data_IF_678862644743
#
_entry.id   IF_678862644743
#
_cell.length_a   1.000
_cell.length_b   1.000
_cell.length_c   1.000
_cell.angle_alpha   90.00
_cell.angle_beta   90.00
_cell.angle_gamma   90.00
#
_symmetry.space_group_name_H-M   'P 1'
#
loop_
_entity.id
_entity.type
_entity.pdbx_description
1 polymer ?
#
# COMPACT_ATOMS: atom_id res chain seq x y z
N UNK A 1 29.77 45.49 27.70
CA UNK A 1 29.02 45.25 29.13
C UNK A 1 27.58 45.93 28.83
N UNK A 2 26.34 45.49 28.57
CA UNK A 2 25.05 45.65 28.79
C UNK A 2 24.20 44.75 29.21
N UNK A 3 23.53 44.96 30.18
CA UNK A 3 23.24 43.48 30.73
C UNK A 3 21.22 43.22 30.60
N UNK A 4 21.13 41.94 30.48
CA UNK A 4 20.00 41.57 30.65
C UNK A 4 18.36 41.86 30.30
N UNK A 5 17.82 40.35 29.79
CA UNK A 5 16.45 40.53 29.97
C UNK A 5 16.11 40.59 28.75
N UNK A 6 15.23 39.22 27.47
CA UNK A 6 14.59 39.11 26.79
C UNK A 6 14.55 37.25 26.74
N UNK A 7 13.88 36.61 28.06
CA UNK A 7 13.77 35.49 28.07
C UNK A 7 12.46 35.02 27.00
N UNK A 8 12.89 33.55 26.16
CA UNK A 8 12.01 32.78 26.02
C UNK A 8 11.84 33.03 24.57
N UNK A 9 12.43 32.76 23.47
CA UNK A 9 12.24 32.18 22.11
C UNK A 9 13.47 31.04 21.56
N UNK A 10 13.84 30.32 22.83
CA UNK A 10 14.88 28.82 22.38
C UNK A 10 14.07 27.92 21.66
N UNK A 11 14.16 27.24 20.65
CA UNK A 11 13.49 26.03 19.95
C UNK A 11 12.05 25.80 19.41
N UNK A 12 11.99 25.34 18.59
CA UNK A 12 11.45 25.11 18.01
C UNK A 12 11.69 25.24 15.94
N UNK A 13 12.69 24.80 15.58
CA UNK A 13 12.50 24.96 13.83
C UNK A 13 13.49 23.60 13.58
N UNK A 14 13.17 23.31 14.31
CA UNK A 14 13.89 21.52 13.60
C UNK A 14 12.60 20.47 13.84
N UNK A 15 11.63 20.95 12.99
CA UNK A 15 10.89 19.85 12.34
C UNK A 15 11.17 19.00 11.22
N UNK A 16 12.03 18.12 11.23
CA UNK A 16 12.12 17.13 10.42
C UNK A 16 11.24 16.57 10.15
N UNK A 17 10.87 16.86 8.66
CA UNK A 17 9.83 16.21 8.18
C UNK A 17 10.73 14.75 7.20
N UNK A 18 10.92 13.96 8.28
CA UNK A 18 11.16 12.65 7.35
C UNK A 18 10.23 11.79 7.85
N UNK A 19 8.88 12.00 6.83
CA UNK A 19 7.56 10.76 6.41
C UNK A 19 8.06 10.38 5.37
N UNK A 20 9.26 9.11 6.02
CA UNK A 20 9.37 8.08 5.53
C UNK A 20 8.50 6.72 5.79
N UNK A 21 7.47 7.01 5.71
CA UNK A 21 6.10 6.24 6.03
C UNK A 21 6.66 5.01 4.95
N UNK A 22 7.32 3.75 4.98
CA UNK A 22 7.60 2.95 4.49
C UNK A 22 6.24 2.16 4.39
N UNK A 23 4.85 2.42 3.94
CA UNK A 23 3.73 2.15 4.56
C UNK A 23 3.34 2.02 2.54
N UNK A 24 4.11 0.80 1.99
CA UNK A 24 3.42 0.44 0.66
C UNK A 24 3.35 1.21 -0.40
N UNK A 25 4.48 1.99 -0.62
CA UNK A 25 4.73 3.58 -1.60
C UNK A 25 4.98 3.29 -2.67
N UNK A 26 5.65 1.69 -2.81
CA UNK A 26 5.98 0.94 -4.10
C UNK A 26 4.97 0.17 -3.94
N UNK A 27 3.80 -0.04 -4.81
CA UNK A 27 3.24 -1.00 -5.29
C UNK A 27 4.56 -2.26 -5.63
N UNK A 28 4.15 -3.52 -5.29
CA UNK A 28 5.73 -4.43 -5.68
C UNK A 28 5.59 -4.83 -7.01
N UNK A 29 6.77 -4.23 -7.28
CA UNK A 29 7.01 -4.83 -8.98
C UNK A 29 6.65 -6.26 -9.54
N UNK A 30 6.06 -6.33 -10.43
CA UNK A 30 5.30 -8.21 -10.72
C UNK A 30 6.86 -8.88 -11.15
N UNK A 31 7.59 -9.32 -10.39
CA UNK A 31 9.24 -9.72 -10.94
C UNK A 31 8.68 -11.14 -10.95
N UNK A 32 9.44 -11.78 -11.39
CA UNK A 32 9.57 -13.75 -10.99
C UNK A 32 9.23 -14.21 -9.94
N UNK A 33 9.38 -13.73 -8.93
CA UNK A 33 9.52 -14.11 -7.36
C UNK A 33 7.92 -13.71 -7.14
N UNK A 34 7.92 -12.62 -7.37
CA UNK A 34 6.38 -12.01 -7.52
C UNK A 34 5.50 -13.01 -7.56
N UNK A 35 5.48 -13.28 -9.41
CA UNK A 35 4.69 -14.04 -10.24
C UNK A 35 4.86 -15.43 -9.20
N UNK A 36 5.90 -15.75 -9.08
CA UNK A 36 6.20 -17.69 -8.30
C UNK A 36 4.83 -17.33 -6.93
N UNK A 37 5.19 -16.49 -6.06
CA UNK A 37 4.39 -16.21 -5.21
C UNK A 37 2.79 -15.81 -5.25
N UNK A 38 2.60 -15.46 -6.79
CA UNK A 38 0.80 -14.81 -7.11
C UNK A 38 0.22 -16.26 -7.70
N UNK A 39 1.13 -17.67 -7.78
CA UNK A 39 0.70 -18.57 -8.15
C UNK A 39 -0.30 -19.43 -6.95
N UNK A 40 -0.45 -19.36 -5.54
CA UNK A 40 -1.25 -19.73 -4.40
C UNK A 40 -2.51 -18.70 -4.58
N UNK A 41 -2.64 -17.57 -5.32
CA UNK A 41 -3.98 -16.48 -5.45
C UNK A 41 -4.37 -16.54 -6.78
N UNK A 42 -4.37 -17.91 -7.89
CA UNK A 42 -4.27 -18.24 -9.20
C UNK A 42 -4.18 -17.47 -9.88
N UNK A 43 -3.03 -16.52 -9.73
CA UNK A 43 -2.97 -15.09 -10.69
C UNK A 43 -1.44 -15.97 -11.43
N UNK A 44 -1.42 -15.14 -12.67
CA UNK A 44 -0.40 -15.12 -13.96
C UNK A 44 0.16 -14.12 -13.64
N UNK A 45 1.08 -13.68 -14.51
CA UNK A 45 1.74 -12.80 -14.79
C UNK A 45 0.98 -11.44 -15.31
N UNK A 46 0.57 -11.63 -16.21
CA UNK A 46 -1.16 -11.02 -16.83
C UNK A 46 -1.65 -10.07 -15.63
N UNK A 47 -2.42 -11.33 -14.90
CA UNK A 47 -3.37 -10.89 -13.69
C UNK A 47 -2.63 -10.38 -12.62
N UNK A 48 -1.48 -10.12 -12.74
CA UNK A 48 -0.25 -9.73 -11.61
C UNK A 48 -0.24 -8.07 -11.70
N UNK A 49 0.53 -7.97 -13.56
CA UNK A 49 0.34 -7.01 -13.67
C UNK A 49 -0.77 -5.85 -13.85
N UNK A 50 -2.03 -6.86 -14.30
CA UNK A 50 -3.51 -5.99 -14.17
C UNK A 50 -4.05 -5.01 -13.12
N UNK A 51 -3.72 -6.18 -12.10
CA UNK A 51 -4.22 -5.58 -10.50
C UNK A 51 -3.02 -4.37 -10.17
N UNK A 52 -1.41 -4.57 -10.30
CA UNK A 52 -0.66 -3.55 -10.38
C UNK A 52 -1.31 -2.50 -11.08
N UNK A 53 -1.64 -1.92 -12.02
CA UNK A 53 -1.81 -1.27 -13.23
C UNK A 53 -2.86 -0.84 -12.23
N UNK A 54 -3.99 -1.47 -11.98
CA UNK A 54 -5.47 -1.04 -10.58
C UNK A 54 -5.36 -0.12 -9.80
N UNK A 55 -4.31 -0.62 -9.39
CA UNK A 55 -3.66 -0.34 -7.73
C UNK A 55 -2.84 0.88 -7.65
N UNK A 56 -2.15 1.54 -8.75
CA UNK A 56 -1.43 2.28 -9.03
C UNK A 56 -2.24 3.78 -10.06
N UNK A 57 -3.12 3.29 -10.66
CA UNK A 57 -4.14 4.23 -10.83
C UNK A 57 -5.76 4.84 -10.13
N UNK A 58 -5.96 3.93 -9.74
CA UNK A 58 -7.35 3.87 -9.26
C UNK A 58 -7.29 3.84 -7.66
N UNK A 59 -6.44 3.28 -6.69
CA UNK A 59 -6.25 2.69 -5.44
C UNK A 59 -5.84 3.75 -4.52
N UNK A 60 -4.65 4.52 -5.37
CA UNK A 60 -3.77 5.26 -4.28
C UNK A 60 -4.27 6.44 -4.93
N UNK A 61 -5.06 6.65 -5.66
CA UNK A 61 -5.12 8.30 -6.61
C UNK A 61 -6.37 9.08 -5.41
N UNK A 62 -6.93 8.75 -4.43
CA UNK A 62 -7.38 9.69 -3.61
C UNK A 62 -7.51 9.64 -2.22
N UNK A 63 -6.28 8.45 -1.39
CA UNK A 63 -5.42 8.83 -0.79
C UNK A 63 -4.52 7.88 -0.30
N UNK A 64 -3.61 7.29 0.70
CA UNK A 64 -2.63 6.14 0.75
C UNK A 64 -3.16 4.84 0.99
N UNK A 65 -3.00 3.74 0.64
CA UNK A 65 -3.03 2.82 1.64
C UNK A 65 -2.86 2.38 2.84
N UNK A 66 -3.57 2.36 3.61
CA UNK A 66 -2.86 1.25 5.03
C UNK A 66 -2.11 0.35 4.77
N UNK A 67 -1.63 0.13 5.87
CA UNK A 67 -0.65 -1.31 5.96
C UNK A 67 -1.15 -2.73 5.70
N UNK A 68 -0.83 -3.12 4.28
CA UNK A 68 -1.75 -4.55 4.10
C UNK A 68 -2.12 -5.18 4.72
N UNK A 69 -0.64 -5.58 5.52
CA UNK A 69 -0.17 -6.98 6.75
C UNK A 69 -1.81 -6.86 7.37
N UNK A 70 -2.17 -5.91 7.80
CA UNK A 70 -3.14 -5.40 9.07
C UNK A 70 -4.53 -6.33 8.63
N UNK A 71 -4.42 -6.20 7.52
CA UNK A 71 -5.62 -7.13 7.08
C UNK A 71 -5.55 -8.57 6.68
N UNK A 72 -6.83 -9.52 7.37
CA UNK A 72 -6.95 -10.78 6.93
C UNK A 72 -6.88 -11.31 5.59
N UNK A 73 -6.66 -12.24 4.86
CA UNK A 73 -6.69 -12.36 3.58
C UNK A 73 -8.39 -12.72 3.10
N UNK A 74 -9.06 -13.38 4.38
CA UNK A 74 -10.00 -13.10 4.05
C UNK A 74 -11.12 -11.69 3.60
N UNK A 75 -10.35 -10.85 4.53
CA UNK A 75 -11.14 -9.25 4.59
C UNK A 75 -10.47 -8.63 3.23
N UNK A 76 -9.81 -8.59 2.50
CA UNK A 76 -9.36 -8.31 1.24
C UNK A 76 -10.35 -8.01 0.39
N UNK A 77 -10.72 -8.96 -0.41
CA UNK A 77 -12.18 -9.14 -1.36
C UNK A 77 -12.73 -8.16 -0.91
N UNK A 78 -13.42 -8.31 0.37
CA UNK A 78 -14.66 -7.17 0.97
C UNK A 78 -14.36 -5.94 0.93
N UNK A 79 -13.28 -5.54 1.55
CA UNK A 79 -12.96 -4.00 1.33
C UNK A 79 -12.91 -3.49 -0.62
N UNK A 80 -12.31 -4.34 -1.29
CA UNK A 80 -11.54 -4.01 -2.75
C UNK A 80 -13.44 -3.94 -3.43
N UNK A 81 -14.25 -5.00 -3.00
CA UNK A 81 -15.65 -4.80 -3.41
C UNK A 81 -16.26 -3.51 -2.90
N UNK A 82 -16.10 -3.24 -1.67
CA UNK A 82 -16.82 -1.93 -1.58
C UNK A 82 -15.98 -0.68 -1.78
N UNK A 83 -14.35 -0.64 -2.34
CA UNK A 83 -13.93 0.26 -2.68
C UNK A 83 -14.40 0.33 -4.55
N UNK A 84 -15.22 -0.67 -4.98
CA UNK A 84 -14.69 -0.75 -6.45
C UNK A 84 -15.20 0.36 -7.17
N UNK A 85 -17.05 0.60 -6.22
CA UNK A 85 -17.88 1.33 -6.90
C UNK A 85 -17.44 2.97 -6.74
N UNK A 86 -16.90 3.27 -5.64
CA UNK A 86 -16.10 4.44 -5.58
C UNK A 86 -14.43 4.66 -6.69
N UNK A 87 -13.93 3.57 -6.61
CA UNK A 87 -13.31 3.85 -8.01
C UNK A 87 -13.18 3.16 -8.89
N UNK A 88 -14.24 2.72 -9.33
CA UNK A 88 -14.97 3.04 -10.97
C UNK A 88 -14.40 1.53 -11.33
N UNK A 89 -14.44 0.47 -10.57
CA UNK A 89 -13.57 -0.73 -10.85
C UNK A 89 -14.49 -1.77 -11.91
N UNK A 90 -14.12 -2.55 -12.92
CA UNK A 90 -14.99 -3.32 -13.74
C UNK A 90 -14.81 -4.60 -12.87
N UNK A 91 -15.78 -5.82 -12.72
CA UNK A 91 -15.28 -7.03 -12.22
C UNK A 91 -14.25 -7.50 -12.55
N UNK A 92 -13.42 -7.37 -13.65
CA UNK A 92 -11.85 -8.14 -14.03
C UNK A 92 -11.17 -7.28 -13.39
N UNK A 93 -11.52 -5.90 -13.30
CA UNK A 93 -10.26 -4.96 -12.45
C UNK A 93 -9.91 -4.93 -11.10
N UNK A 94 -11.74 -5.54 -10.35
CA UNK A 94 -11.93 -5.80 -9.21
C UNK A 94 -10.94 -7.15 -8.79
N UNK A 95 -11.09 -8.22 -9.35
CA UNK A 95 -10.75 -9.80 -9.62
C UNK A 95 -8.84 -9.73 -9.23
N UNK A 96 -8.45 -8.78 -10.71
CA UNK A 96 -7.42 -8.56 -10.83
C UNK A 96 -6.42 -8.09 -9.52
N UNK A 97 -7.27 -6.79 -9.33
CA UNK A 97 -6.47 -5.97 -8.11
C UNK A 97 -6.64 -6.89 -6.50
N UNK A 98 -7.96 -7.55 -6.27
CA UNK A 98 -7.55 -8.53 -5.22
C UNK A 98 -6.66 -9.64 -5.32
N UNK A 99 -6.33 -10.26 -6.38
CA UNK A 99 -5.37 -11.18 -6.52
C UNK A 99 -4.09 -10.75 -6.20
N UNK A 100 -3.93 -9.71 -6.70
CA UNK A 100 -2.10 -8.82 -6.25
C UNK A 100 -2.07 -8.14 -5.57
N UNK A 101 -3.43 -7.86 -4.52
CA UNK A 101 -3.20 -7.33 -3.07
C UNK A 101 -2.78 -8.62 -2.15
N UNK A 102 -3.68 -9.51 -2.74
CA UNK A 102 -3.69 -11.00 -1.36
C UNK A 102 -1.98 -11.43 -1.68
N UNK A 103 -1.70 -11.42 -3.28
CA UNK A 103 0.27 -11.53 -3.18
C UNK A 103 1.03 -10.74 -2.57
N UNK A 104 0.57 -9.52 -2.83
CA UNK A 104 1.39 -7.94 -2.03
C UNK A 104 1.38 -9.07 -0.26
N UNK A 105 -0.07 -8.93 0.01
CA UNK A 105 0.26 -9.11 1.59
C UNK A 105 0.93 -10.66 2.32
N UNK A 106 0.72 -11.41 1.36
CA UNK A 106 1.58 -12.63 1.40
C UNK A 106 3.37 -12.08 1.41
N UNK A 107 3.50 -11.80 0.38
CA UNK A 107 5.04 -11.37 0.48
C UNK A 107 5.01 -10.15 1.42
N UNK A 108 4.86 -9.36 2.71
CA UNK A 108 4.69 -8.48 3.52
C UNK A 108 4.54 -9.32 4.60
N UNK A 109 4.54 -10.37 4.79
CA UNK A 109 4.65 -10.93 6.17
C UNK A 109 6.21 -11.62 6.61
N UNK A 110 6.51 -11.24 7.77
CA UNK A 110 7.99 -12.02 7.55
C UNK A 110 7.63 -13.56 8.01
N UNK A 111 8.40 -14.82 7.95
CA UNK A 111 8.43 -15.94 7.95
C UNK A 111 8.38 -16.50 9.57
N UNK A 112 7.36 -17.03 9.59
CA UNK A 112 6.75 -17.44 11.16
C UNK A 112 6.34 -17.06 12.43
N UNK A 113 5.33 -15.99 11.71
CA UNK A 113 4.54 -15.68 12.63
C UNK A 113 2.64 -16.44 12.63
#
# INVERSE_FOLDING_TARGET
MKLIVGAAALSIFAVIITSCETALKSAPPVTAAFIQAGRREKADARTLEAGRKVFLNRCISCHALPEIARYDSARIPGIVSWMSYRAHLTPEQREALVKYLLTVRANSRPPGT
#
